data_IF_129181141387
#
_entry.id   IF_129181141387
#
_cell.length_a   1.000
_cell.length_b   1.000
_cell.length_c   1.000
_cell.angle_alpha   90.00
_cell.angle_beta   90.00
_cell.angle_gamma   90.00
#
_symmetry.space_group_name_H-M   'P 1'
#
loop_
_entity.id
_entity.type
_entity.pdbx_description
1 polymer ?
#
# COMPACT_ATOMS: atom_id res chain seq x y z
N UNK A 1 7.10 -25.40 -16.84
CA UNK A 1 7.05 -23.88 -17.37
C UNK A 1 5.76 -22.75 -16.47
N UNK A 2 5.89 -23.44 -15.65
CA UNK A 2 5.36 -22.91 -14.78
C UNK A 2 5.85 -22.36 -13.66
N UNK A 3 6.87 -22.61 -13.30
CA UNK A 3 7.77 -22.02 -11.99
C UNK A 3 8.33 -20.90 -12.40
N UNK A 4 8.59 -20.40 -14.02
CA UNK A 4 9.04 -19.21 -14.25
C UNK A 4 7.84 -17.93 -14.62
N UNK A 5 6.51 -18.37 -14.22
CA UNK A 5 5.36 -17.66 -14.59
C UNK A 5 5.49 -17.13 -13.27
N UNK A 6 5.40 -17.90 -11.83
CA UNK A 6 4.63 -17.55 -10.85
C UNK A 6 6.30 -16.42 -10.20
N UNK A 7 7.25 -16.88 -10.79
CA UNK A 7 8.00 -16.21 -10.14
C UNK A 7 8.57 -14.52 -10.77
N UNK A 8 7.51 -14.38 -12.25
CA UNK A 8 7.56 -12.99 -13.05
C UNK A 8 6.04 -12.43 -12.47
N UNK A 9 4.74 -13.21 -11.79
CA UNK A 9 3.92 -12.57 -11.01
C UNK A 9 4.38 -12.27 -9.77
N UNK A 10 5.15 -12.53 -8.80
CA UNK A 10 5.93 -12.23 -7.97
C UNK A 10 6.35 -11.06 -7.61
N UNK A 11 7.38 -11.11 -8.79
CA UNK A 11 8.05 -10.12 -8.63
C UNK A 11 7.34 -8.97 -9.29
N UNK A 12 6.21 -8.89 -10.28
CA UNK A 12 5.40 -7.86 -10.75
C UNK A 12 4.60 -7.18 -9.53
N UNK A 13 4.13 -7.75 -8.79
CA UNK A 13 3.90 -7.36 -7.66
C UNK A 13 4.31 -6.70 -6.84
N UNK A 14 5.34 -7.18 -6.19
CA UNK A 14 6.37 -6.35 -5.44
C UNK A 14 7.02 -5.16 -5.98
N UNK A 15 7.29 -4.99 -7.30
CA UNK A 15 7.60 -3.93 -7.51
C UNK A 15 6.34 -2.59 -7.48
N UNK A 16 5.07 -3.41 -7.97
CA UNK A 16 4.09 -2.45 -8.27
C UNK A 16 3.56 -1.62 -6.67
N UNK A 17 4.11 -3.05 -5.60
CA UNK A 17 3.33 -2.42 -4.16
C UNK A 17 4.63 -1.56 -3.38
N UNK A 18 5.91 -1.73 -4.39
CA UNK A 18 6.92 -0.48 -3.94
C UNK A 18 7.51 0.51 -4.37
N UNK A 19 6.52 0.48 -5.63
CA UNK A 19 7.09 1.51 -6.83
C UNK A 19 7.33 3.06 -6.53
N UNK A 20 6.70 3.54 -5.46
CA UNK A 20 7.07 4.72 -4.80
C UNK A 20 8.47 4.68 -3.90
N UNK A 21 8.85 3.79 -3.29
CA UNK A 21 9.59 3.66 -3.08
C UNK A 21 11.55 3.46 -3.73
N UNK A 22 11.25 2.88 -4.38
CA UNK A 22 11.94 2.81 -5.11
C UNK A 22 12.44 4.02 -5.79
N UNK A 23 11.14 4.10 -7.00
CA UNK A 23 11.19 5.70 -7.20
C UNK A 23 12.00 6.68 -6.50
N UNK A 24 11.60 6.83 -5.27
CA UNK A 24 12.61 7.83 -3.90
C UNK A 24 13.75 7.75 -3.82
N UNK A 25 14.21 5.81 -3.54
CA UNK A 25 15.63 6.05 -3.40
C UNK A 25 16.70 6.09 -4.84
N UNK A 26 15.96 5.40 -6.02
CA UNK A 26 16.48 6.10 -7.42
C UNK A 26 16.46 7.45 -7.60
N UNK A 27 15.57 8.43 -7.21
CA UNK A 27 15.68 9.99 -7.08
C UNK A 27 17.11 10.33 -6.25
N UNK A 28 17.65 9.65 -4.93
CA UNK A 28 18.08 9.74 -4.45
C UNK A 28 19.90 9.42 -4.77
N UNK A 29 20.04 8.59 -5.19
CA UNK A 29 20.97 7.82 -6.08
C UNK A 29 21.34 8.73 -6.84
N UNK A 30 20.62 9.28 -7.75
CA UNK A 30 20.33 10.08 -8.81
C UNK A 30 21.15 11.22 -8.47
N UNK A 31 20.76 11.81 -7.09
CA UNK A 31 21.06 13.21 -6.52
C UNK A 31 22.49 13.15 -6.41
N UNK A 32 23.14 12.01 -5.32
CA UNK A 32 24.10 11.74 -4.90
C UNK A 32 25.54 11.83 -6.15
N UNK A 33 24.66 11.57 -7.93
CA UNK A 33 25.72 11.32 -8.59
C UNK A 33 25.96 12.52 -9.34
N UNK A 34 24.36 13.44 -9.35
CA UNK A 34 24.53 14.93 -9.83
C UNK A 34 25.63 15.67 -9.26
N UNK A 35 25.46 15.49 -7.69
CA UNK A 35 26.29 16.34 -6.73
C UNK A 35 27.79 15.87 -6.95
N UNK A 36 28.08 14.49 -7.58
CA UNK A 36 29.50 13.94 -7.68
C UNK A 36 30.00 14.47 -9.47
N UNK A 37 29.10 14.63 -10.17
CA UNK A 37 29.24 15.27 -11.44
C UNK A 37 29.50 16.71 -11.37
N UNK A 38 28.88 17.65 -10.55
CA UNK A 38 28.95 19.01 -10.15
C UNK A 38 30.32 19.27 -9.40
N UNK A 39 31.07 18.32 -9.11
CA UNK A 39 32.48 18.48 -8.22
C UNK A 39 33.52 18.50 -9.08
N UNK A 40 32.91 17.74 -10.54
CA UNK A 40 34.20 17.20 -11.22
C UNK A 40 34.61 18.68 -12.66
N UNK A 41 33.23 19.77 -12.61
CA UNK A 41 33.46 20.46 -13.15
C UNK A 41 31.85 20.12 -14.62
N UNK A 42 31.44 19.26 -14.73
CA UNK A 42 30.21 19.05 -15.61
C UNK A 42 29.10 19.31 -14.99
N UNK A 43 29.00 20.76 -15.27
CA UNK A 43 27.54 21.51 -14.68
C UNK A 43 26.73 20.80 -15.67
N UNK A 44 26.30 21.25 -16.86
CA UNK A 44 25.36 20.50 -17.70
C UNK A 44 24.93 19.14 -17.47
N UNK A 45 26.08 17.82 -16.98
CA UNK A 45 25.51 16.59 -17.05
C UNK A 45 25.03 16.45 -15.43
N UNK A 46 25.31 17.63 -14.56
CA UNK A 46 24.69 17.62 -13.31
C UNK A 46 23.07 18.52 -13.19
N UNK A 47 23.01 19.41 -13.85
CA UNK A 47 21.80 19.50 -14.46
C UNK A 47 20.56 18.86 -14.75
N UNK A 48 21.23 18.31 -15.66
CA UNK A 48 20.33 16.94 -16.72
C UNK A 48 20.08 15.67 -15.38
N UNK A 49 21.02 15.50 -14.55
CA UNK A 49 20.72 14.41 -13.78
C UNK A 49 19.63 15.18 -12.21
N UNK A 50 19.77 16.33 -11.93
CA UNK A 50 18.71 17.05 -11.16
C UNK A 50 17.96 17.20 -11.67
N UNK A 51 17.28 17.53 -12.80
CA UNK A 51 16.03 17.29 -13.44
C UNK A 51 15.28 15.95 -13.61
N UNK A 52 16.72 14.89 -13.90
CA UNK A 52 15.64 13.31 -13.65
C UNK A 52 15.32 13.13 -12.54
N UNK A 53 16.35 13.34 -11.50
CA UNK A 53 15.65 13.19 -10.50
C UNK A 53 14.82 13.71 -9.77
N UNK A 54 14.39 15.28 -10.17
CA UNK A 54 12.78 15.89 -9.92
C UNK A 54 11.84 15.45 -10.86
N UNK A 55 11.80 14.47 -11.47
CA UNK A 55 10.46 13.61 -12.66
C UNK A 55 10.56 12.61 -11.65
N UNK A 56 11.95 11.65 -11.78
CA UNK A 56 11.46 10.26 -10.89
C UNK A 56 11.45 10.39 -9.28
N UNK A 57 11.36 11.59 -8.93
CA UNK A 57 11.43 11.41 -7.37
C UNK A 57 9.94 12.50 -7.15
N UNK A 58 9.27 12.89 -8.26
CA UNK A 58 8.29 14.07 -7.81
C UNK A 58 7.12 13.94 -8.26
N UNK A 59 7.40 13.10 -9.32
CA UNK A 59 6.22 12.70 -10.81
C UNK A 59 4.83 12.02 -9.74
N UNK A 60 5.04 11.20 -8.95
CA UNK A 60 3.65 10.92 -7.89
C UNK A 60 3.03 11.44 -7.32
N UNK A 61 3.91 12.75 -6.25
CA UNK A 61 3.20 13.40 -5.52
C UNK A 61 2.94 14.59 -6.55
N UNK A 62 3.39 15.17 -7.45
CA UNK A 62 2.73 16.10 -8.37
C UNK A 62 1.93 15.83 -8.62
N UNK A 63 1.49 14.59 -9.60
CA UNK A 63 0.20 14.08 -10.03
C UNK A 63 -1.18 14.25 -8.67
N UNK A 64 -0.99 13.31 -7.64
CA UNK A 64 -1.38 13.55 -6.37
C UNK A 64 -1.85 14.58 -6.04
N UNK A 65 -0.88 15.93 -6.05
CA UNK A 65 -1.34 16.89 -5.28
C UNK A 65 -2.10 18.10 -6.76
N UNK A 66 -1.68 17.85 -8.09
CA UNK A 66 -2.69 18.77 -8.75
C UNK A 66 -4.12 17.96 -9.23
N UNK A 67 -3.89 16.81 -8.81
CA UNK A 67 -5.63 16.15 -8.73
C UNK A 67 -6.40 16.56 -7.77
N UNK A 68 -5.73 16.51 -6.44
CA UNK A 68 -5.96 17.06 -5.10
C UNK A 68 -6.48 19.04 -5.18
N UNK A 69 -5.86 19.41 -5.61
CA UNK A 69 -5.76 20.72 -5.92
C UNK A 69 -6.83 20.74 -6.58
N UNK A 70 -7.25 20.13 -7.99
CA UNK A 70 -8.52 20.19 -8.68
C UNK A 70 -9.76 20.09 -8.60
N UNK A 71 -9.58 18.67 -7.40
CA UNK A 71 -11.08 18.39 -6.50
C UNK A 71 -11.62 18.98 -5.73
N UNK A 72 -10.51 19.29 -4.79
CA UNK A 72 -10.84 20.18 -3.54
C UNK A 72 -11.30 21.78 -3.65
N UNK A 73 -10.18 22.18 -4.85
CA UNK A 73 -10.34 23.92 -5.00
C UNK A 73 -9.38 24.43 -3.94
N UNK A 74 -8.19 23.40 -3.46
CA UNK A 74 -7.69 24.29 -2.46
C UNK A 74 -6.21 23.69 -2.23
N UNK A 75 -5.15 24.90 -2.34
CA UNK A 75 -4.09 24.33 -2.39
C UNK A 75 -3.29 23.14 -1.30
N UNK A 76 -2.45 22.32 -1.47
CA UNK A 76 -2.23 21.46 -0.35
C UNK A 76 -0.37 21.86 -0.69
N UNK A 77 -0.09 21.25 0.61
CA UNK A 77 1.19 20.93 0.40
C UNK A 77 1.86 20.80 -0.73
N UNK A 78 1.75 19.32 -1.40
CA UNK A 78 1.89 18.90 -2.68
C UNK A 78 2.46 19.99 -3.73
N UNK A 79 1.87 21.20 -4.09
CA UNK A 79 1.71 21.93 -4.88
C UNK A 79 2.69 22.87 -4.42
N UNK A 80 2.37 23.47 -2.99
CA UNK A 80 3.40 23.99 -2.34
C UNK A 80 5.06 23.56 -2.58
N UNK A 81 5.28 22.71 -2.40
CA UNK A 81 6.79 21.79 -2.69
C UNK A 81 7.02 21.85 -4.18
N UNK A 82 6.23 21.66 -5.22
CA UNK A 82 6.38 21.58 -6.61
C UNK A 82 6.84 23.15 -6.78
N UNK A 83 5.90 24.05 -6.19
CA UNK A 83 6.78 25.42 -6.27
C UNK A 83 7.82 26.16 -5.72
N UNK A 84 8.08 25.25 -4.93
CA UNK A 84 9.46 25.71 -4.34
C UNK A 84 10.23 25.67 -4.46
N UNK A 85 10.57 23.78 -5.49
CA UNK A 85 11.72 23.10 -6.18
C UNK A 85 11.49 23.88 -7.63
N UNK A 86 10.56 24.10 -8.02
CA UNK A 86 11.10 25.01 -9.85
C UNK A 86 11.49 26.34 -9.32
N UNK A 87 10.78 27.06 -8.07
CA UNK A 87 11.54 28.38 -7.40
C UNK A 87 13.70 28.41 -7.27
N UNK A 88 13.88 27.11 -6.57
CA UNK A 88 14.71 27.06 -6.91
C UNK A 88 15.52 26.63 -7.44
N UNK A 89 15.44 25.93 -8.78
CA UNK A 89 15.79 25.85 -9.82
C UNK A 89 15.81 27.02 -10.70
N UNK A 90 15.27 27.76 -10.79
CA UNK A 90 15.03 29.17 -11.27
C UNK A 90 16.34 30.22 -10.99
N UNK A 91 16.69 30.68 -9.37
CA UNK A 91 17.26 30.62 -9.24
C UNK A 91 18.75 29.90 -8.96
N UNK A 92 18.97 28.88 -9.51
CA UNK A 92 20.38 28.05 -9.99
C UNK A 92 20.66 27.24 -8.83
N UNK A 93 19.82 27.22 -8.06
CA UNK A 93 19.71 26.09 -6.78
C UNK A 93 19.62 24.33 -7.03
N UNK A 94 19.73 24.02 -7.88
CA UNK A 94 19.18 22.92 -8.43
C UNK A 94 19.65 21.63 -7.34
N UNK A 95 20.61 21.51 -6.68
CA UNK A 95 20.34 20.57 -5.55
C UNK A 95 19.46 20.34 -4.11
N UNK A 96 19.44 21.87 -4.16
CA UNK A 96 18.34 21.93 -2.55
C UNK A 96 16.98 21.85 -3.05
N UNK A 97 16.31 22.44 -4.44
CA UNK A 97 15.34 22.02 -4.76
C UNK A 97 15.06 20.30 -5.04
N UNK A 98 16.04 19.68 -5.80
CA UNK A 98 16.37 17.91 -5.62
C UNK A 98 16.25 17.44 -4.20
N UNK A 99 17.09 17.93 -3.20
CA UNK A 99 16.90 17.25 -1.91
C UNK A 99 15.26 17.66 -1.18
N UNK A 100 14.59 18.67 -1.56
CA UNK A 100 13.17 19.12 -1.58
C UNK A 100 12.68 17.69 -1.58
N UNK A 101 12.59 17.82 -3.33
CA UNK A 101 11.69 16.43 -4.12
C UNK A 101 12.01 15.14 -3.63
N UNK A 102 13.00 14.62 -2.94
CA UNK A 102 13.73 13.67 -2.28
C UNK A 102 12.79 13.37 -1.53
N UNK A 103 13.01 14.40 -0.13
CA UNK A 103 12.38 13.99 1.12
C UNK A 103 11.43 14.22 1.22
N UNK A 104 10.31 15.10 0.15
CA UNK A 104 8.47 14.51 0.40
C UNK A 104 8.45 12.73 -0.43
N UNK A 105 8.86 12.29 -1.52
CA UNK A 105 9.04 11.24 -2.51
C UNK A 105 9.43 10.26 -1.27
N UNK A 106 10.37 10.59 -0.48
CA UNK A 106 10.45 9.40 0.89
C UNK A 106 9.26 9.21 1.81
N UNK A 107 9.09 10.45 1.83
CA UNK A 107 7.87 10.94 3.32
C UNK A 107 7.06 9.61 2.82
N UNK A 108 6.50 10.70 1.49
CA UNK A 108 5.31 9.81 0.84
C UNK A 108 5.25 8.24 0.56
N UNK A 109 6.49 7.73 0.60
CA UNK A 109 6.78 6.53 -0.26
C UNK A 109 6.47 5.60 1.34
N UNK A 110 7.07 6.35 2.43
CA UNK A 110 7.25 5.56 3.64
C UNK A 110 5.99 5.68 4.47
N UNK A 111 5.22 6.42 4.34
CA UNK A 111 3.64 6.77 4.81
C UNK A 111 2.81 5.60 3.82
N UNK A 112 2.59 5.00 2.69
CA UNK A 112 2.16 4.15 1.92
C UNK A 112 2.62 2.95 2.16
N UNK A 113 3.85 2.82 2.92
CA UNK A 113 4.23 1.62 3.04
C UNK A 113 3.92 1.02 4.27
N UNK A 114 4.07 2.46 5.54
CA UNK A 114 3.22 1.82 7.04
C UNK A 114 1.89 1.59 6.83
N UNK A 115 1.02 2.55 5.92
CA UNK A 115 -0.67 2.57 5.65
C UNK A 115 -0.86 0.82 4.86
N UNK A 116 -0.23 0.42 4.35
CA UNK A 116 0.04 -0.83 3.66
C UNK A 116 0.10 -1.99 4.46
N UNK A 117 1.58 -1.85 5.52
CA UNK A 117 1.36 -2.86 6.32
C UNK A 117 0.43 -2.88 7.70
N UNK A 118 -0.37 -2.14 8.07
CA UNK A 118 -1.50 -2.31 8.87
C UNK A 118 -2.36 -2.49 8.01
N UNK A 119 -2.91 -2.28 7.48
CA UNK A 119 -4.11 -2.83 6.19
C UNK A 119 -3.54 -4.38 5.87
N UNK A 120 -2.71 -4.57 5.36
CA UNK A 120 -2.28 -6.32 5.58
C UNK A 120 -2.36 -6.91 7.01
N UNK A 121 -2.27 -6.45 8.14
CA UNK A 121 -2.41 -6.94 9.62
C UNK A 121 -4.10 -7.09 9.58
N UNK A 122 -4.80 -5.93 9.30
CA UNK A 122 -6.16 -6.18 9.30
C UNK A 122 -6.69 -7.09 8.75
N UNK A 123 -5.85 -7.08 7.36
CA UNK A 123 -7.05 -8.07 6.60
C UNK A 123 -6.18 -9.63 7.21
N UNK A 124 -5.20 -9.80 7.57
CA UNK A 124 -4.88 -11.00 7.78
C UNK A 124 -5.94 -11.59 9.04
N UNK A 125 -6.59 -10.90 9.92
CA UNK A 125 -7.40 -10.89 11.09
C UNK A 125 -8.87 -11.53 10.27
N UNK A 126 -9.14 -10.23 9.45
CA UNK A 126 -10.74 -10.62 8.67
C UNK A 126 -10.38 -11.62 8.12
N UNK A 127 -9.26 -12.21 7.30
CA UNK A 127 -9.39 -13.86 6.42
C UNK A 127 -9.90 -15.05 7.88
N UNK A 128 -9.67 -14.28 9.27
CA UNK A 128 -9.78 -15.39 10.27
C UNK A 128 -11.74 -16.18 9.99
N UNK A 129 -12.17 -15.13 9.50
CA UNK A 129 -13.76 -15.70 9.31
C UNK A 129 -13.79 -16.24 8.18
N UNK A 130 -14.72 -17.32 8.49
CA UNK A 130 -15.20 -18.31 7.05
C UNK A 130 -16.17 -17.58 6.25
N UNK A 131 -15.87 -17.82 5.03
CA UNK A 131 -17.07 -17.33 4.09
C UNK A 131 -17.94 -17.60 3.71
N UNK A 132 -18.31 -19.08 4.31
CA UNK A 132 -19.44 -19.92 4.38
C UNK A 132 -19.34 -21.07 5.35
N UNK A 133 -20.83 -21.02 5.93
CA UNK A 133 -21.49 -21.88 6.93
C UNK A 133 -22.23 -22.95 6.53
N UNK A 134 -22.35 -23.87 7.69
CA UNK A 134 -23.24 -25.05 7.26
C UNK A 134 -24.70 -24.59 7.59
N UNK A 135 -25.79 -24.63 7.24
CA UNK A 135 -27.01 -23.89 7.46
C UNK A 135 -28.11 -24.85 7.99
N UNK A 136 -28.50 -25.40 9.08
CA UNK A 136 -29.64 -26.68 9.69
C UNK A 136 -30.92 -25.53 9.32
N UNK A 137 -31.80 -26.17 8.82
CA UNK A 137 -33.31 -25.91 8.55
C UNK A 137 -33.87 -27.21 8.59
N UNK A 138 -34.98 -27.02 9.66
CA UNK A 138 -36.10 -28.23 10.11
C UNK A 138 -36.06 -29.49 9.82
N UNK A 139 -34.51 -29.97 10.24
CA UNK A 139 -34.61 -31.90 10.27
C UNK A 139 -33.94 -32.30 8.73
N UNK A 140 -33.84 -30.91 7.68
CA UNK A 140 -33.01 -31.62 6.64
C UNK A 140 -31.27 -31.64 6.37
N UNK A 141 -30.87 -32.33 5.72
CA UNK A 141 -29.21 -31.99 5.53
C UNK A 141 -28.84 -30.98 5.95
N UNK A 142 -27.32 -30.27 6.50
CA UNK A 142 -27.23 -29.19 6.43
C UNK A 142 -26.55 -28.75 5.48
N UNK A 143 -26.84 -27.68 4.68
CA UNK A 143 -26.77 -27.21 3.33
C UNK A 143 -25.24 -26.03 3.67
N UNK A 144 -24.70 -25.44 2.74
CA UNK A 144 -23.89 -24.42 2.56
C UNK A 144 -24.59 -23.30 1.88
N UNK A 145 -24.31 -22.47 2.77
CA UNK A 145 -24.34 -20.73 2.55
C UNK A 145 -23.57 -19.70 2.45
N UNK A 146 -23.36 -19.05 2.11
CA UNK A 146 -22.57 -17.65 2.45
C UNK A 146 -22.43 -17.19 4.01
N UNK A 147 -22.17 -17.23 4.69
CA UNK A 147 -22.12 -16.57 6.12
C UNK A 147 -22.71 -15.27 6.37
N UNK A 148 -22.43 -14.30 5.32
CA UNK A 148 -23.02 -13.25 5.14
C UNK A 148 -24.56 -13.29 4.85
N UNK A 149 -25.37 -14.40 4.84
CA UNK A 149 -26.54 -14.74 4.39
C UNK A 149 -27.22 -15.52 5.59
N UNK A 150 -26.51 -15.23 6.72
CA UNK A 150 -26.66 -16.04 8.21
C UNK A 150 -27.64 -14.74 8.84
N UNK A 151 -28.59 -15.42 8.98
CA UNK A 151 -29.67 -14.22 10.01
C UNK A 151 -30.02 -14.38 11.59
N UNK A 152 -30.08 -13.56 12.73
CA UNK A 152 -30.67 -13.97 13.85
C UNK A 152 -31.35 -15.21 13.67
N UNK A 153 -31.22 -16.44 15.08
CA UNK A 153 -31.48 -17.44 15.17
C UNK A 153 -31.78 -18.28 14.18
N UNK A 154 -30.76 -18.47 13.16
CA UNK A 154 -30.61 -19.60 11.94
C UNK A 154 -29.27 -20.38 12.74
N UNK A 155 -29.74 -21.78 12.53
CA UNK A 155 -29.15 -23.39 13.68
C UNK A 155 -27.85 -23.30 12.26
N UNK A 156 -26.55 -23.51 12.80
CA UNK A 156 -25.51 -23.60 12.42
C UNK A 156 -24.62 -24.52 12.46
N UNK A 157 -24.06 -25.86 11.78
CA UNK A 157 -23.40 -27.07 12.18
C UNK A 157 -21.82 -26.56 11.74
N UNK A 158 -21.52 -26.52 13.17
CA UNK A 158 -19.89 -26.72 12.80
C UNK A 158 -19.21 -27.78 13.24
N UNK A 159 -18.45 -27.95 12.35
CA UNK A 159 -17.16 -29.35 12.31
C UNK A 159 -16.11 -29.21 13.35
N UNK A 160 -15.87 -30.54 13.38
CA UNK A 160 -14.42 -30.32 14.10
C UNK A 160 -13.28 -29.38 13.49
N UNK A 161 -12.44 -28.78 13.67
CA UNK A 161 -11.65 -28.45 12.92
C UNK A 161 -12.02 -27.04 11.68
N UNK A 162 -13.42 -26.52 12.12
CA UNK A 162 -14.13 -25.53 10.85
C UNK A 162 -13.93 -24.17 12.02
N UNK A 163 -13.96 -22.92 11.15
CA UNK A 163 -14.04 -21.90 11.60
C UNK A 163 -15.18 -21.47 12.20
N UNK A 164 -15.40 -20.88 13.40
CA UNK A 164 -17.10 -20.04 13.76
C UNK A 164 -17.39 -19.06 12.77
N UNK A 165 -18.25 -19.03 11.63
CA UNK A 165 -18.52 -17.93 10.56
C UNK A 165 -18.90 -16.92 11.62
N UNK A 166 -19.95 -17.05 12.93
CA UNK A 166 -20.97 -15.94 13.12
C UNK A 166 -20.70 -15.98 14.85
N UNK A 167 -21.46 -15.33 15.70
CA UNK A 167 -21.49 -15.39 16.64
C UNK A 167 -23.02 -15.87 17.10
N UNK A 168 -22.73 -16.75 18.27
CA UNK A 168 -23.76 -17.61 18.77
C UNK A 168 -23.80 -18.53 20.00
N UNK A 169 -24.62 -19.06 20.40
CA UNK A 169 -24.96 -19.96 21.52
C UNK A 169 -25.06 -21.04 21.19
N UNK A 170 -24.00 -22.19 21.61
CA UNK A 170 -23.72 -23.69 22.00
C UNK A 170 -25.04 -24.05 22.04
N UNK A 171 -26.19 -24.30 21.31
CA UNK A 171 -27.55 -24.80 21.50
C UNK A 171 -27.29 -27.16 21.60
N UNK A 172 -25.80 -27.21 20.48
CA UNK A 172 -26.13 -28.77 21.22
C UNK A 172 -24.73 -29.31 21.04
N UNK A 173 -23.88 -30.30 21.61
CA UNK A 173 -22.97 -30.80 21.43
C UNK A 173 -21.81 -29.72 22.24
N UNK A 174 -20.40 -30.91 22.28
CA UNK A 174 -19.23 -30.05 23.37
C UNK A 174 -18.46 -30.28 22.67
N UNK A 175 -17.48 -29.08 22.25
CA UNK A 175 -16.38 -29.19 21.69
C UNK A 175 -14.96 -28.11 22.75
N UNK A 176 -13.90 -27.97 22.49
CA UNK A 176 -12.95 -26.89 22.85
C UNK A 176 -12.31 -26.19 21.42
N UNK A 177 -13.10 -25.03 22.20
CA UNK A 177 -12.33 -23.63 20.77
C UNK A 177 -11.04 -23.26 21.17
N UNK A 178 -10.60 -22.79 20.18
CA UNK A 178 -9.31 -22.22 19.97
C UNK A 178 -9.33 -20.87 20.39
N UNK A 179 -9.32 -19.84 20.91
CA UNK A 179 -9.59 -18.43 20.94
C UNK A 179 -8.34 -17.55 20.82
N UNK A 180 -7.31 -18.13 20.61
CA UNK A 180 -6.18 -17.88 20.42
C UNK A 180 -5.74 -16.52 20.06
N UNK A 181 -6.43 -16.15 18.61
CA UNK A 181 -6.31 -15.27 17.55
C UNK A 181 -7.06 -13.82 18.22
N UNK A 182 -7.70 -14.24 19.51
CA UNK A 182 -8.85 -13.19 19.44
C UNK A 182 -8.09 -12.20 21.75
N UNK A 183 -7.78 -13.42 22.36
CA UNK A 183 -6.88 -13.41 23.26
C UNK A 183 -5.20 -13.02 22.73
#
# INVERSE_FOLDING_TARGET
MTEQSEKGEETTEFFTKHKELIAALTSGIIILLAWRLESIDSTYAAVIAYLSAYVIGGYAKAKEGIQDTIQNKTLNVEILMILAAIGSSIIGYWLEGSILIFIFALSGALETYALNKNNDAISSLMKLQPEEAWLVRGGFAPIKVAASSLTKNDHILIKPGERIPADGLIIKGETTIDEAAIT
#
